data_IF_463275803944
#
_entry.id   IF_463275803944
#
_cell.length_a   1.000
_cell.length_b   1.000
_cell.length_c   1.000
_cell.angle_alpha   90.00
_cell.angle_beta   90.00
_cell.angle_gamma   90.00
#
_symmetry.space_group_name_H-M   'P 1'
#
loop_
_entity.id
_entity.type
_entity.pdbx_description
1 polymer ?
#
# COMPACT_ATOMS: atom_id res chain seq x y z
N UNK A 1 -0.04 15.60 -16.77
CA UNK A 1 -0.05 17.09 -17.28
C UNK A 1 -0.95 18.28 -16.36
N UNK A 2 -0.40 19.53 -16.22
CA UNK A 2 -0.43 20.41 -15.32
C UNK A 2 -2.18 20.82 -15.46
N UNK A 3 -2.57 20.12 -16.15
CA UNK A 3 -4.45 20.70 -16.10
C UNK A 3 -4.49 19.52 -15.39
N UNK A 4 -4.38 17.97 -15.17
CA UNK A 4 -4.88 16.45 -14.23
C UNK A 4 -4.12 17.47 -12.54
N UNK A 5 -3.25 17.89 -12.74
CA UNK A 5 -2.76 18.56 -11.17
C UNK A 5 -3.43 19.61 -10.74
N UNK A 6 -3.97 20.29 -11.90
CA UNK A 6 -5.09 21.26 -11.19
C UNK A 6 -6.19 21.07 -10.70
N UNK A 7 -6.82 20.22 -11.83
CA UNK A 7 -8.37 19.32 -11.23
C UNK A 7 -8.27 18.28 -10.01
N UNK A 8 -6.74 17.84 -9.99
CA UNK A 8 -6.96 17.19 -8.55
C UNK A 8 -6.30 18.15 -7.44
N UNK A 9 -5.85 19.04 -7.46
CA UNK A 9 -5.82 20.14 -6.26
C UNK A 9 -7.26 20.28 -6.07
N UNK A 10 -8.04 20.87 -6.64
CA UNK A 10 -9.45 21.42 -7.40
C UNK A 10 -10.35 20.71 -5.94
N UNK A 11 -10.14 19.24 -5.78
CA UNK A 11 -10.56 18.25 -5.23
C UNK A 11 -10.97 18.14 -4.03
N UNK A 12 -9.58 18.93 -3.51
CA UNK A 12 -9.40 18.75 -2.45
C UNK A 12 -8.37 17.88 -1.26
N UNK A 13 -8.71 16.08 -2.05
CA UNK A 13 -7.94 15.40 -1.81
C UNK A 13 -6.37 15.41 -1.26
N UNK A 14 -5.41 16.38 -2.07
CA UNK A 14 -4.32 16.15 -1.68
C UNK A 14 -3.95 16.87 -0.16
N UNK A 15 -4.85 17.47 0.67
CA UNK A 15 -4.95 18.47 1.54
C UNK A 15 -4.55 17.72 2.97
N UNK A 16 -4.84 16.28 3.37
CA UNK A 16 -4.89 15.39 4.00
C UNK A 16 -3.78 14.28 4.18
N UNK A 17 -2.88 14.41 2.68
CA UNK A 17 -2.06 13.50 2.20
C UNK A 17 -0.55 13.53 2.18
N UNK A 18 0.11 13.09 3.07
CA UNK A 18 1.88 13.09 2.91
C UNK A 18 2.58 13.51 1.10
N UNK A 19 3.24 13.75 1.19
CA UNK A 19 3.57 14.14 -0.57
C UNK A 19 1.97 14.36 -1.18
N UNK A 20 1.00 15.20 -1.19
CA UNK A 20 -0.09 15.66 -1.83
C UNK A 20 -0.38 14.63 -2.80
N UNK A 21 -0.69 13.78 -2.84
CA UNK A 21 -1.43 12.37 -3.89
C UNK A 21 -1.98 11.22 -2.44
N UNK A 22 -2.63 10.52 -3.45
CA UNK A 22 -3.49 9.63 -2.90
C UNK A 22 -2.98 8.37 -3.69
N UNK A 23 -2.69 7.20 -3.47
CA UNK A 23 -2.25 6.23 -4.15
C UNK A 23 -3.96 5.10 -4.45
N UNK A 24 -4.75 5.11 -4.05
CA UNK A 24 -5.88 4.68 -4.33
C UNK A 24 -7.26 5.56 -4.78
N UNK A 25 -6.56 6.91 -5.64
CA UNK A 25 -7.06 8.11 -5.66
C UNK A 25 -8.17 7.48 -7.18
N UNK A 26 -9.42 7.43 -7.33
CA UNK A 26 -10.11 6.89 -8.65
C UNK A 26 -9.79 7.58 -10.34
N UNK A 27 -9.18 8.72 -10.04
CA UNK A 27 -9.22 9.43 -11.06
C UNK A 27 -7.78 10.05 -11.69
N UNK A 28 -6.73 9.83 -10.58
CA UNK A 28 -5.53 11.06 -10.38
C UNK A 28 -4.13 9.34 -10.33
N UNK A 29 -3.75 9.12 -10.92
CA UNK A 29 -2.92 7.96 -10.47
C UNK A 29 -0.89 8.45 -11.12
N UNK A 30 -0.58 9.09 -10.34
CA UNK A 30 0.48 9.94 -10.25
C UNK A 30 1.78 8.77 -10.27
N UNK A 31 1.38 7.31 -9.72
CA UNK A 31 2.55 6.51 -9.81
C UNK A 31 2.98 5.52 -10.47
N UNK A 32 3.78 5.87 -11.12
CA UNK A 32 4.11 4.63 -12.65
C UNK A 32 4.84 3.57 -11.56
N UNK A 33 5.38 3.45 -10.64
CA UNK A 33 5.60 2.14 -10.09
C UNK A 33 5.57 2.12 -8.65
N UNK A 34 5.16 0.92 -7.76
CA UNK A 34 5.53 0.81 -6.32
C UNK A 34 6.82 -0.20 -6.32
N UNK A 35 7.83 -0.23 -5.50
CA UNK A 35 8.73 -0.85 -5.09
C UNK A 35 8.63 -1.17 -3.27
N UNK A 36 8.27 -2.32 -2.80
CA UNK A 36 7.58 -2.93 -1.64
C UNK A 36 6.55 -2.86 -1.43
N UNK A 37 5.59 -2.74 -0.16
CA UNK A 37 4.35 -2.97 0.41
C UNK A 37 3.25 -1.80 -0.56
N UNK A 38 2.73 -1.92 -0.49
CA UNK A 38 1.49 -1.40 -1.14
C UNK A 38 0.08 -0.70 -0.14
N UNK A 39 0.15 -1.46 1.03
CA UNK A 39 -0.85 -1.53 2.25
C UNK A 39 0.56 -0.31 2.96
N UNK A 40 1.66 -0.69 3.06
CA UNK A 40 2.45 0.42 3.65
C UNK A 40 2.62 2.04 3.05
N UNK A 41 2.41 2.37 1.61
CA UNK A 41 1.51 3.35 1.02
C UNK A 41 0.36 3.81 1.37
N UNK A 42 -0.72 2.89 1.67
CA UNK A 42 -1.84 3.75 1.61
C UNK A 42 -1.97 3.95 3.38
N UNK A 43 -0.85 3.73 4.42
CA UNK A 43 -0.50 3.96 5.37
C UNK A 43 -1.09 2.85 6.42
N UNK A 44 -0.91 1.54 6.04
CA UNK A 44 -0.88 0.29 7.61
C UNK A 44 -0.34 -0.96 6.65
N UNK A 45 0.88 -0.95 7.10
CA UNK A 45 1.65 -2.29 6.51
C UNK A 45 0.95 -3.46 6.69
N UNK A 46 -0.17 -4.25 6.42
CA UNK A 46 -0.72 -5.46 7.52
C UNK A 46 -0.28 -6.43 7.45
N UNK A 47 0.81 -7.00 6.50
CA UNK A 47 1.30 -8.08 6.52
C UNK A 47 2.51 -8.24 7.43
N UNK A 48 3.20 -6.87 7.62
CA UNK A 48 4.07 -6.92 8.79
C UNK A 48 3.37 -6.53 10.38
N UNK A 49 2.41 -6.20 10.03
CA UNK A 49 1.52 -6.08 11.17
C UNK A 49 0.82 -7.37 11.82
N UNK A 50 0.40 -8.28 11.33
CA UNK A 50 0.10 -9.43 11.44
C UNK A 50 1.25 -10.48 12.17
N UNK A 51 2.34 -10.14 11.31
CA UNK A 51 3.77 -10.96 12.09
C UNK A 51 4.17 -10.75 13.04
N UNK A 52 4.14 -9.31 13.94
CA UNK A 52 4.32 -8.85 14.60
C UNK A 52 3.67 -9.08 15.81
N UNK A 53 2.34 -9.30 16.12
CA UNK A 53 1.36 -9.23 16.54
C UNK A 53 1.61 -11.15 16.86
N UNK A 54 1.32 -11.83 15.66
CA UNK A 54 2.07 -13.26 16.15
C UNK A 54 3.37 -13.29 16.76
N UNK A 55 4.35 -12.65 16.99
CA UNK A 55 5.51 -13.04 17.17
C UNK A 55 5.32 -11.88 19.08
N UNK A 56 4.19 -11.29 18.96
CA UNK A 56 4.07 -11.30 20.73
C UNK A 56 2.93 -11.81 21.32
N UNK A 57 2.70 -13.05 20.80
CA UNK A 57 1.43 -14.04 21.17
C UNK A 57 0.10 -13.75 20.90
N UNK A 58 -0.54 -12.77 20.11
CA UNK A 58 -1.95 -12.00 19.91
C UNK A 58 -1.96 -12.94 18.66
N UNK A 59 -3.10 -14.09 19.00
CA UNK A 59 -3.72 -14.36 17.91
C UNK A 59 -4.12 -13.34 16.22
N UNK A 60 -4.13 -14.19 15.26
CA UNK A 60 -3.75 -13.14 14.02
C UNK A 60 -4.81 -14.87 13.00
N UNK A 61 -6.40 -14.16 12.72
CA UNK A 61 -7.24 -14.93 11.89
C UNK A 61 -6.85 -15.61 10.96
N UNK A 62 -6.03 -14.16 10.37
CA UNK A 62 -5.73 -14.87 8.60
C UNK A 62 -4.04 -14.14 8.06
N UNK A 63 -3.52 -14.81 7.77
CA UNK A 63 -1.94 -14.24 7.35
C UNK A 63 -2.45 -13.05 5.62
N UNK A 64 -2.46 -11.78 5.63
CA UNK A 64 -3.31 -11.36 4.57
C UNK A 64 -2.42 -11.90 2.93
N UNK A 65 -0.92 -12.25 2.71
CA UNK A 65 0.02 -12.02 1.58
C UNK A 65 -0.86 -12.55 0.20
N UNK A 66 -1.89 -13.43 0.56
CA UNK A 66 -3.15 -14.06 -0.48
C UNK A 66 -4.29 -13.17 -0.84
N UNK A 67 -4.60 -12.38 0.24
CA UNK A 67 -5.69 -11.85 -0.03
C UNK A 67 -5.60 -10.42 -0.82
N UNK A 68 -4.13 -9.78 -0.13
CA UNK A 68 -3.61 -8.70 -0.98
C UNK A 68 -3.28 -8.73 -2.48
N UNK A 69 -2.91 -10.42 -2.66
CA UNK A 69 -2.40 -10.52 -3.74
C UNK A 69 -3.82 -10.78 -5.01
N UNK A 70 -4.89 -10.89 -4.42
CA UNK A 70 -5.97 -10.78 -5.33
C UNK A 70 -6.55 -9.75 -5.32
N UNK A 71 -6.71 -8.69 -4.53
CA UNK A 71 -6.98 -7.43 -4.12
C UNK A 71 -6.08 -6.15 -5.38
N UNK A 72 -4.72 -6.87 -5.09
CA UNK A 72 -3.84 -5.84 -6.51
C UNK A 72 -3.48 -6.16 -7.39
N UNK A 73 -3.85 -7.28 -7.78
CA UNK A 73 -3.36 -7.94 -9.24
C UNK A 73 -2.31 -8.31 -9.29
N UNK A 74 -1.17 -8.09 -7.97
CA UNK A 74 0.18 -8.45 -8.18
C UNK A 74 0.89 -8.58 -7.29
N UNK A 75 2.04 -9.61 -7.38
CA UNK A 75 2.53 -10.57 -6.59
C UNK A 75 2.96 -9.43 -5.26
N UNK A 76 3.18 -9.65 -3.84
CA UNK A 76 3.32 -9.05 -2.54
C UNK A 76 4.72 -9.33 -2.50
N UNK A 77 5.51 -7.77 -2.72
CA UNK A 77 6.79 -8.11 -2.19
C UNK A 77 7.61 -9.11 -0.85
N UNK A 78 6.47 -8.43 0.09
CA UNK A 78 6.61 -8.71 1.50
C UNK A 78 5.97 -10.62 1.63
N UNK A 79 5.69 -10.80 0.72
CA UNK A 79 5.03 -12.46 0.51
C UNK A 79 6.43 -12.91 -0.34
N UNK A 80 7.10 -12.45 -0.88
CA UNK A 80 8.30 -12.71 -1.74
C UNK A 80 9.61 -12.89 -1.00
N UNK A 81 9.73 -12.08 0.05
CA UNK A 81 10.67 -10.85 0.86
C UNK A 81 10.13 -11.09 2.13
N UNK A 82 11.49 -11.62 2.60
CA UNK A 82 11.71 -10.80 4.22
C UNK A 82 12.85 -10.62 4.70
N UNK A 83 12.79 -9.02 5.57
CA UNK A 83 13.87 -8.54 5.41
C UNK A 83 15.06 -7.91 4.54
N UNK A 84 14.11 -8.20 3.41
CA UNK A 84 15.48 -7.80 1.92
C UNK A 84 15.54 -9.04 1.40
N UNK A 85 15.54 -9.95 1.94
CA UNK A 85 16.06 -11.85 1.21
C UNK A 85 15.04 -12.12 0.87
N UNK A 86 14.95 -12.95 -0.25
CA UNK A 86 13.94 -13.71 -0.89
C UNK A 86 13.95 -14.97 -0.09
N UNK A 87 11.97 -15.17 0.10
CA UNK A 87 11.87 -16.06 0.72
C UNK A 87 12.41 -17.75 0.23
#
# INVERSE_FOLDING_TARGET
>A
SDQEIATYVASGDPFDKAGSYAVQHAGFHPVDRIAGCYQNVVGLPLCHLCRRLLRAGVPVPTLPPSICYLDLGHPCAVALFEDGEPR
#
